data_IF_903574386205
#
_entry.id   IF_903574386205
#
_cell.length_a   1.000
_cell.length_b   1.000
_cell.length_c   1.000
_cell.angle_alpha   90.00
_cell.angle_beta   90.00
_cell.angle_gamma   90.00
#
_symmetry.space_group_name_H-M   'P 1'
#
loop_
_entity.id
_entity.type
_entity.pdbx_description
1 polymer ?
#
# COMPACT_ATOMS: atom_id res chain seq x y z
N UNK A 1 -1.39 4.91 -26.28
CA UNK A 1 -1.58 3.61 -25.52
C UNK A 1 -1.60 3.55 -24.21
N UNK A 2 -2.23 3.00 -23.10
CA UNK A 2 -2.54 3.19 -22.04
C UNK A 2 -1.06 3.08 -20.94
N UNK A 3 -0.79 3.86 -20.22
CA UNK A 3 0.71 3.45 -18.97
C UNK A 3 -0.32 3.37 -17.69
N UNK A 4 0.32 1.66 -17.17
CA UNK A 4 0.05 1.57 -15.70
C UNK A 4 1.27 1.40 -15.20
N UNK A 5 1.61 2.30 -14.20
CA UNK A 5 2.88 2.15 -13.49
C UNK A 5 2.73 1.97 -11.75
N UNK A 6 3.35 0.92 -11.62
CA UNK A 6 3.72 0.28 -9.65
C UNK A 6 5.01 0.34 -9.48
N UNK A 7 4.50 0.49 -8.08
CA UNK A 7 6.43 0.46 -7.31
C UNK A 7 5.91 1.47 -6.15
N UNK A 8 6.44 1.64 -5.04
CA UNK A 8 6.84 2.40 -4.38
C UNK A 8 6.07 3.84 -4.07
N UNK A 9 4.84 3.72 -4.57
CA UNK A 9 3.74 4.46 -3.76
C UNK A 9 3.00 4.05 -2.52
N UNK A 10 3.07 5.17 -1.63
CA UNK A 10 2.93 4.92 -0.43
C UNK A 10 1.72 6.53 -0.01
N UNK A 11 2.07 7.38 -0.36
CA UNK A 11 0.97 8.59 -0.72
C UNK A 11 0.06 8.95 -1.87
N UNK A 12 -0.77 9.50 -1.72
CA UNK A 12 -1.78 10.20 -2.68
C UNK A 12 -0.64 11.36 -3.20
N UNK A 13 0.51 12.46 -3.09
CA UNK A 13 1.72 12.56 -3.43
C UNK A 13 2.25 12.29 -4.37
N UNK A 14 2.73 10.92 -4.22
CA UNK A 14 3.42 10.12 -4.58
C UNK A 14 2.95 9.72 -5.95
N UNK A 15 1.50 9.19 -6.06
CA UNK A 15 0.58 8.76 -6.61
C UNK A 15 0.10 10.12 -7.86
N UNK A 16 -0.05 10.86 -7.24
CA UNK A 16 -0.32 12.24 -8.56
C UNK A 16 1.28 12.88 -8.88
N UNK A 17 2.23 12.65 -8.37
CA UNK A 17 3.47 12.65 -8.89
C UNK A 17 3.73 11.50 -10.49
N UNK A 18 3.60 10.92 -10.09
CA UNK A 18 3.34 9.50 -11.67
C UNK A 18 2.26 9.74 -12.30
N UNK A 19 1.63 10.19 -12.09
CA UNK A 19 0.18 10.77 -13.09
C UNK A 19 1.08 11.88 -14.11
N UNK A 20 1.62 12.91 -12.88
CA UNK A 20 1.78 14.27 -13.96
C UNK A 20 3.20 13.36 -14.76
N UNK A 21 3.94 12.51 -14.75
CA UNK A 21 4.86 12.01 -15.50
C UNK A 21 4.25 11.14 -16.70
N UNK A 22 3.34 11.07 -16.70
CA UNK A 22 3.06 10.55 -17.82
C UNK A 22 1.66 9.32 -17.64
N UNK A 23 1.76 8.98 -16.89
CA UNK A 23 1.01 7.07 -16.25
C UNK A 23 -0.38 7.95 -16.40
N UNK A 24 -0.99 7.04 -17.06
CA UNK A 24 -2.73 6.93 -17.15
C UNK A 24 -3.64 5.98 -15.90
N UNK A 25 -2.59 5.24 -15.15
CA UNK A 25 -2.80 4.47 -13.90
C UNK A 25 -1.90 4.57 -12.57
N UNK A 26 -2.32 4.49 -11.50
CA UNK A 26 -1.71 3.66 -10.50
C UNK A 26 -1.87 2.60 -9.87
N UNK A 27 -0.65 1.74 -9.98
CA UNK A 27 -1.34 0.31 -9.28
C UNK A 27 -0.59 -0.13 -7.58
N UNK A 28 -1.17 0.15 -6.56
CA UNK A 28 -0.88 0.21 -5.82
C UNK A 28 -0.60 -1.93 -5.18
N UNK A 29 0.79 -1.98 -4.95
CA UNK A 29 1.10 -3.20 -4.05
C UNK A 29 0.76 -3.39 -2.51
N UNK A 30 2.11 -3.22 -2.25
CA UNK A 30 2.17 -3.36 -0.65
C UNK A 30 1.70 -2.60 -0.20
N UNK A 31 1.62 -1.08 -0.03
CA UNK A 31 0.83 0.23 0.55
C UNK A 31 -0.61 0.09 0.55
N UNK A 32 -1.31 -0.97 -0.14
CA UNK A 32 -2.46 -1.40 -0.22
C UNK A 32 -2.73 -2.22 0.52
N UNK A 33 -1.77 -3.53 0.74
CA UNK A 33 -1.44 -4.55 1.67
C UNK A 33 -1.99 -4.03 3.14
N UNK A 34 -0.84 -3.04 3.25
CA UNK A 34 -0.80 -2.61 5.08
C UNK A 34 -2.09 -1.49 5.32
N UNK A 35 -2.70 -1.17 3.90
CA UNK A 35 -3.71 0.20 4.09
C UNK A 35 -4.58 -0.15 3.30
N UNK A 36 -5.44 -1.18 4.12
CA UNK A 36 -6.79 -1.53 2.86
C UNK A 36 -7.86 -0.67 2.16
N UNK A 37 -7.86 0.68 3.43
CA UNK A 37 -8.45 1.55 2.84
C UNK A 37 -8.15 2.62 2.34
N UNK A 38 -6.96 2.59 1.82
CA UNK A 38 -5.95 3.49 1.37
C UNK A 38 -6.93 4.43 0.47
N UNK A 39 -7.80 3.97 -0.75
CA UNK A 39 -8.26 4.57 -1.59
C UNK A 39 -9.36 5.99 -0.84
N UNK A 40 -9.92 5.74 0.22
CA UNK A 40 -10.76 6.40 0.75
C UNK A 40 -9.69 7.45 1.51
N UNK A 41 -8.83 7.03 2.53
CA UNK A 41 -8.08 7.56 3.59
C UNK A 41 -7.08 8.60 2.74
N UNK A 42 -6.68 8.47 1.16
CA UNK A 42 -5.80 9.23 0.56
C UNK A 42 -6.41 10.27 0.07
N UNK A 43 -7.88 10.56 0.02
CA UNK A 43 -8.35 11.73 -0.09
C UNK A 43 -8.02 12.93 1.25
N UNK A 44 -7.76 12.47 2.08
CA UNK A 44 -7.19 13.59 3.63
C UNK A 44 -5.72 13.66 2.89
N UNK A 45 -5.75 14.94 2.55
CA UNK A 45 -4.16 15.12 2.59
C UNK A 45 -2.70 15.32 3.63
N UNK A 46 -3.43 14.82 4.98
CA UNK A 46 -2.79 14.86 5.84
C UNK A 46 -2.75 13.47 6.34
N UNK A 47 -3.35 12.59 5.92
CA UNK A 47 -3.02 11.33 6.31
C UNK A 47 -1.99 11.08 6.27
N UNK A 48 -1.23 9.96 7.10
CA UNK A 48 -0.42 9.36 6.49
C UNK A 48 -0.33 7.54 6.55
N UNK A 49 0.22 6.95 5.81
CA UNK A 49 -0.21 5.60 5.56
C UNK A 49 0.71 4.83 6.60
N UNK A 50 0.18 3.64 7.02
CA UNK A 50 0.83 2.73 7.91
C UNK A 50 2.05 2.14 6.57
N UNK A 51 3.48 1.98 7.12
CA UNK A 51 4.63 1.63 6.67
C UNK A 51 5.25 0.40 7.46
N UNK A 52 5.93 -0.39 6.44
CA UNK A 52 6.31 -1.38 7.11
C UNK A 52 7.34 -0.88 8.27
N UNK A 53 8.02 -1.96 9.72
CA UNK A 53 7.07 -3.21 9.80
C UNK A 53 6.04 -2.60 10.15
N UNK A 54 5.03 -4.33 9.95
CA UNK A 54 3.85 -3.84 11.05
C UNK A 54 3.47 -5.53 11.49
N UNK A 55 2.15 -5.55 12.29
CA UNK A 55 2.29 -6.55 12.71
C UNK A 55 0.79 -7.40 12.47
N UNK A 56 1.24 -9.08 12.64
CA UNK A 56 0.16 -9.81 11.60
C UNK A 56 -1.16 -9.23 12.26
N UNK A 57 -1.36 -9.12 13.35
CA UNK A 57 -3.01 -8.58 13.72
C UNK A 57 -2.89 -7.12 13.07
N UNK A 58 -2.55 -6.32 12.85
CA UNK A 58 -2.58 -5.47 11.61
C UNK A 58 -3.37 -5.75 10.31
N UNK A 59 -2.60 -6.38 10.11
CA UNK A 59 -2.99 -7.06 8.71
C UNK A 59 -4.37 -7.56 9.05
N UNK A 60 -4.28 -8.75 9.86
CA UNK A 60 -5.57 -9.22 9.57
C UNK A 60 -6.58 -8.41 10.05
N UNK A 61 -6.68 -7.40 10.85
CA UNK A 61 -7.52 -6.36 11.07
C UNK A 61 -8.05 -5.75 9.43
N UNK A 62 -7.31 -5.70 8.96
CA UNK A 62 -6.94 -4.65 7.51
C UNK A 62 -8.07 -5.69 6.53
N UNK A 63 -8.19 -6.78 7.00
CA UNK A 63 -8.87 -8.06 6.02
C UNK A 63 -8.33 -9.09 5.47
N UNK A 64 -6.69 -9.35 5.64
CA UNK A 64 -6.01 -10.29 5.41
C UNK A 64 -6.47 -11.37 6.24
N UNK A 65 -6.57 -12.86 5.30
CA UNK A 65 -6.40 -14.16 5.68
C UNK A 65 -5.42 -14.33 6.85
N UNK A 66 -5.71 -15.01 7.87
CA UNK A 66 -4.21 -15.77 8.73
C UNK A 66 -3.08 -16.14 7.84
N UNK A 67 -3.49 -16.84 7.08
CA UNK A 67 -2.23 -17.52 5.90
C UNK A 67 -1.67 -16.80 5.31
N UNK A 68 -2.20 -15.55 4.37
CA UNK A 68 -1.49 -14.62 3.77
C UNK A 68 -1.28 -13.57 4.82
N UNK A 69 -1.14 -13.33 5.49
CA UNK A 69 -0.55 -12.40 6.98
C UNK A 69 0.41 -13.05 7.19
N UNK A 70 0.58 -14.41 7.62
CA UNK A 70 1.97 -15.24 7.80
C UNK A 70 2.77 -15.07 6.25
N UNK A 71 2.01 -15.22 5.24
CA UNK A 71 2.75 -15.33 4.04
C UNK A 71 3.71 -14.17 3.62
N UNK A 72 3.24 -12.72 4.51
CA UNK A 72 3.82 -11.62 4.26
C UNK A 72 5.17 -11.67 5.19
N UNK A 73 5.58 -12.54 6.04
CA UNK A 73 6.77 -12.66 6.58
C UNK A 73 8.00 -12.92 5.60
N UNK A 74 7.38 -13.62 4.39
CA UNK A 74 8.18 -13.91 3.56
C UNK A 74 9.23 -12.47 2.57
N UNK A 75 8.17 -11.42 2.87
CA UNK A 75 9.15 -10.25 2.87
C UNK A 75 9.76 -9.49 3.88
N UNK A 76 11.19 -9.22 3.04
CA UNK A 76 12.08 -8.62 4.42
C UNK A 76 11.99 -7.33 4.91
N UNK A 77 11.42 -7.18 6.27
CA UNK A 77 11.21 -6.17 6.93
C UNK A 77 9.62 -5.32 6.80
N UNK A 78 9.14 -6.40 6.27
CA UNK A 78 7.07 -6.39 6.02
C UNK A 78 6.69 -6.39 7.45
N UNK A 79 6.63 -7.38 8.20
CA UNK A 79 5.91 -8.11 9.33
C UNK A 79 6.75 -8.12 10.59
N UNK A 80 6.56 -7.26 11.56
CA UNK A 80 7.44 -7.20 12.70
C UNK A 80 7.47 -8.84 13.14
N UNK A 81 8.54 -9.23 13.82
CA UNK A 81 9.07 -10.28 14.41
C UNK A 81 8.24 -10.52 15.71
#
# INVERSE_FOLDING_TARGET
VAVLAAGTIWTRAEAEQVLSLGADVVALGRSAILNADWPRRAVDPNWEPRRPPVTVEELRAGGLSAGFAEYMRTFRGMVAP
#
